data_IF_300651799430
#
_entry.id   IF_300651799430
#
_cell.length_a   1.000
_cell.length_b   1.000
_cell.length_c   1.000
_cell.angle_alpha   90.00
_cell.angle_beta   90.00
_cell.angle_gamma   90.00
#
_symmetry.space_group_name_H-M   'P 1'
#
loop_
_entity.id
_entity.type
_entity.pdbx_description
1 polymer ?
#
# COMPACT_ATOMS: atom_id res chain seq x y z
N UNK A 1 -4.59 15.83 -3.26
CA UNK A 1 -4.16 14.66 -3.93
C UNK A 1 -5.12 13.90 -4.75
N UNK A 2 -5.07 14.20 -6.18
CA UNK A 2 -6.50 13.91 -7.05
C UNK A 2 -6.21 12.02 -6.98
N UNK A 3 -4.85 12.02 -7.39
CA UNK A 3 -4.90 10.44 -7.26
C UNK A 3 -5.41 9.74 -6.35
N UNK A 4 -4.73 9.93 -4.92
CA UNK A 4 -5.27 9.57 -3.83
C UNK A 4 -6.78 9.28 -3.63
N UNK A 5 -7.50 10.59 -4.25
CA UNK A 5 -8.85 10.68 -3.94
C UNK A 5 -9.53 9.70 -4.45
N UNK A 6 -8.87 9.37 -5.73
CA UNK A 6 -9.38 8.02 -6.90
C UNK A 6 -8.91 6.69 -6.39
N UNK A 7 -8.44 6.56 -5.37
CA UNK A 7 -7.94 5.23 -4.46
C UNK A 7 -9.13 5.33 -3.68
N UNK A 8 -8.90 6.59 -3.07
CA UNK A 8 -9.54 5.92 -1.50
C UNK A 8 -11.84 5.84 -1.65
N UNK A 9 -11.69 6.60 -3.43
CA UNK A 9 -13.11 6.50 -3.73
C UNK A 9 -13.20 5.31 -4.74
N UNK A 10 -12.44 4.43 -5.06
CA UNK A 10 -12.56 3.29 -5.82
C UNK A 10 -13.16 2.35 -5.19
N UNK A 11 -14.23 1.55 -6.17
CA UNK A 11 -15.31 0.63 -5.33
C UNK A 11 -14.38 -0.68 -4.72
N UNK A 12 -13.67 -1.37 -5.49
CA UNK A 12 -12.84 -2.58 -5.66
C UNK A 12 -11.98 -2.00 -4.03
N UNK A 13 -11.46 -0.75 -3.63
CA UNK A 13 -10.45 -0.63 -2.44
C UNK A 13 -11.06 -0.50 -1.40
N UNK A 14 -12.29 0.24 -1.90
CA UNK A 14 -13.39 0.55 -0.14
C UNK A 14 -14.31 -0.90 0.06
N UNK A 15 -14.50 -1.69 -1.00
CA UNK A 15 -15.15 -2.62 -0.45
C UNK A 15 -14.40 -3.63 -0.08
N UNK A 16 -12.97 -3.71 -0.41
CA UNK A 16 -11.53 -4.79 0.46
C UNK A 16 -11.68 -4.34 1.65
N UNK A 17 -11.50 -2.97 1.78
CA UNK A 17 -11.29 -2.56 2.97
C UNK A 17 -12.58 -3.10 4.09
N UNK A 18 -13.95 -2.86 3.81
CA UNK A 18 -14.94 -3.13 4.98
C UNK A 18 -14.70 -4.72 4.89
N UNK A 19 -14.09 -5.36 3.76
CA UNK A 19 -14.07 -6.93 3.83
C UNK A 19 -13.10 -6.99 4.83
N UNK A 20 -11.83 -6.20 5.18
CA UNK A 20 -11.18 -6.52 5.71
C UNK A 20 -11.44 -6.28 7.35
N UNK A 21 -12.56 -5.04 7.49
CA UNK A 21 -12.79 -5.06 9.41
C UNK A 21 -13.61 -6.17 9.33
N UNK A 22 -14.40 -6.75 8.71
CA UNK A 22 -15.06 -7.80 9.24
C UNK A 22 -14.25 -9.16 9.02
N UNK A 23 -13.21 -9.13 8.20
CA UNK A 23 -12.62 -10.35 8.89
C UNK A 23 -11.62 -10.12 10.24
N UNK A 24 -10.91 -9.09 10.30
CA UNK A 24 -10.25 -8.87 11.27
C UNK A 24 -10.66 -8.31 12.56
N UNK A 25 -12.14 -8.10 12.66
CA UNK A 25 -12.77 -7.82 14.00
C UNK A 25 -12.00 -8.41 14.89
N UNK A 26 -11.98 -9.46 15.33
CA UNK A 26 -11.66 -9.87 16.72
C UNK A 26 -10.11 -10.23 17.10
N UNK A 27 -9.80 -9.58 15.65
CA UNK A 27 -7.71 -9.46 16.25
C UNK A 27 -7.28 -8.05 17.21
N UNK A 28 -6.62 -8.46 17.90
CA UNK A 28 -6.46 -7.38 18.61
C UNK A 28 -4.65 -6.43 18.45
N UNK A 29 -4.13 -7.16 17.52
CA UNK A 29 -3.42 -6.49 16.88
C UNK A 29 -3.40 -6.46 15.10
N UNK A 30 -2.73 -5.64 14.49
CA UNK A 30 -2.46 -5.31 12.92
C UNK A 30 -3.60 -5.78 12.34
N UNK A 31 -4.24 -4.60 12.55
CA UNK A 31 -5.88 -4.94 11.93
C UNK A 31 -5.39 -3.57 10.49
N UNK A 32 -5.59 -4.13 9.59
CA UNK A 32 -5.65 -3.71 8.33
C UNK A 32 -6.66 -2.78 8.10
N UNK A 33 -6.55 -1.86 8.61
CA UNK A 33 -7.67 -0.93 8.18
C UNK A 33 -7.01 0.42 7.76
N UNK A 34 -7.93 1.38 7.55
CA UNK A 34 -7.53 2.72 6.58
C UNK A 34 -6.40 3.65 7.26
N UNK A 35 -6.78 3.79 8.49
CA UNK A 35 -6.24 4.45 9.69
C UNK A 35 -4.77 4.03 9.73
N UNK A 36 -4.37 2.22 9.55
CA UNK A 36 -3.18 1.91 9.61
C UNK A 36 -2.48 1.87 8.27
N UNK A 37 -2.90 2.13 7.22
CA UNK A 37 -2.30 2.54 5.88
C UNK A 37 -1.92 3.86 5.65
N UNK A 38 -2.72 4.56 6.34
CA UNK A 38 -2.15 6.26 6.33
C UNK A 38 -1.13 6.18 7.34
N UNK A 39 -1.42 5.60 8.28
CA UNK A 39 -0.02 5.94 9.51
C UNK A 39 1.43 5.26 8.66
N UNK A 40 1.23 4.20 8.03
CA UNK A 40 2.37 3.45 6.98
C UNK A 40 2.72 4.53 5.90
N UNK A 41 2.11 5.08 5.04
CA UNK A 41 2.45 6.37 4.18
C UNK A 41 2.64 7.36 4.56
N UNK A 42 2.46 7.50 6.11
CA UNK A 42 3.06 9.04 6.66
C UNK A 42 4.47 8.63 6.85
N UNK A 43 4.66 7.47 7.81
CA UNK A 43 6.07 7.11 8.19
C UNK A 43 7.07 7.25 7.37
N UNK A 44 6.07 6.40 6.06
CA UNK A 44 7.33 6.26 4.69
C UNK A 44 7.67 7.58 4.03
N UNK A 45 6.57 8.42 3.79
CA UNK A 45 6.91 9.94 3.07
C UNK A 45 8.15 10.87 4.29
N UNK A 46 8.39 10.72 5.74
CA UNK A 46 8.75 10.98 6.65
C UNK A 46 10.06 10.42 6.65
N UNK A 47 10.29 9.58 6.36
CA UNK A 47 11.42 8.74 5.74
C UNK A 47 12.38 8.82 4.57
N UNK A 48 11.44 9.45 3.45
CA UNK A 48 11.47 10.07 2.21
C UNK A 48 12.24 10.96 2.33
N UNK A 49 11.55 12.11 3.24
CA UNK A 49 12.12 13.35 2.88
C UNK A 49 13.04 13.48 3.82
N UNK A 50 13.49 13.07 5.15
CA UNK A 50 15.10 12.38 5.85
C UNK A 50 16.05 11.71 5.13
N UNK A 51 16.09 11.27 4.24
CA UNK A 51 16.83 10.67 3.57
C UNK A 51 16.95 11.26 1.75
N UNK A 52 16.42 12.71 1.93
CA UNK A 52 16.06 12.99 0.53
C UNK A 52 16.35 12.44 -0.78
N UNK A 53 15.12 11.58 -0.97
CA UNK A 53 15.07 10.46 -1.96
C UNK A 53 13.83 11.79 -2.75
N UNK A 54 14.12 11.94 -4.35
CA UNK A 54 13.30 12.75 -4.71
C UNK A 54 11.88 11.64 -5.60
N UNK A 55 10.95 11.81 -4.77
CA UNK A 55 9.80 11.02 -5.01
C UNK A 55 8.31 11.80 -5.11
N UNK A 56 7.10 11.37 -5.34
CA UNK A 56 6.35 12.60 -5.22
C UNK A 56 5.46 11.73 -3.74
N UNK A 57 4.72 12.78 -3.43
CA UNK A 57 4.30 12.01 -1.98
C UNK A 57 2.88 11.33 -2.29
N UNK A 58 2.39 12.03 -3.57
CA UNK A 58 1.20 10.75 -3.84
C UNK A 58 1.48 9.27 -4.46
N UNK A 59 2.80 9.30 -4.57
CA UNK A 59 3.41 8.02 -4.99
C UNK A 59 3.51 7.21 -3.83
N UNK A 60 4.45 7.78 -2.77
CA UNK A 60 4.41 7.26 -1.53
C UNK A 60 3.15 7.02 -0.66
N UNK A 61 2.10 7.80 -0.75
CA UNK A 61 0.51 7.37 -0.13
C UNK A 61 -0.11 6.21 -0.65
N UNK A 62 0.32 6.68 -1.96
CA UNK A 62 -0.65 5.06 -3.03
C UNK A 62 0.54 3.92 -2.36
N UNK A 63 1.67 3.89 -2.23
CA UNK A 63 2.22 2.33 -2.24
C UNK A 63 1.41 2.08 -0.65
N UNK A 64 1.57 3.28 0.26
CA UNK A 64 1.28 3.24 1.42
C UNK A 64 -0.66 2.61 1.66
N UNK A 65 -1.16 3.12 0.89
CA UNK A 65 -2.52 2.37 1.18
C UNK A 65 -2.89 1.20 0.55
N UNK A 66 -1.94 0.67 -0.88
CA UNK A 66 -2.21 -0.53 -1.00
C UNK A 66 -1.44 -1.52 -0.90
N UNK A 67 -0.22 -1.21 -0.45
CA UNK A 67 0.88 -2.57 -0.30
C UNK A 67 0.36 -3.70 0.47
N UNK A 68 -1.23 -3.71 1.59
CA UNK A 68 -1.90 -4.44 2.22
C UNK A 68 -2.78 -5.42 1.51
N UNK A 69 -3.57 -4.35 0.92
CA UNK A 69 -4.89 -4.51 0.76
C UNK A 69 -5.31 -6.36 0.01
N UNK A 70 -4.09 -6.65 -0.99
CA UNK A 70 -4.26 -8.17 -0.98
C UNK A 70 -4.20 -9.10 0.33
N UNK A 71 -4.50 -8.84 1.84
CA UNK A 71 -5.19 -9.41 2.52
C UNK A 71 -6.75 -9.85 2.59
N UNK A 72 -7.08 -9.27 2.05
CA UNK A 72 -9.09 -9.61 1.61
C UNK A 72 -8.62 -11.49 1.11
N UNK A 73 -7.94 -11.43 0.17
CA UNK A 73 -8.01 -12.08 -0.94
C UNK A 73 -7.48 -13.57 -0.16
N UNK A 74 -6.04 -12.93 0.60
CA UNK A 74 -5.29 -14.21 1.59
C UNK A 74 -6.91 -14.88 2.52
N UNK A 75 -7.18 -14.20 3.30
CA UNK A 75 -8.61 -14.45 4.18
C UNK A 75 -9.95 -15.01 3.60
N UNK A 76 -10.19 -14.62 2.15
CA UNK A 76 -10.64 -15.39 1.13
C UNK A 76 -10.70 -16.85 0.48
N UNK A 77 -9.56 -16.64 -0.18
CA UNK A 77 -9.06 -17.61 -0.76
C UNK A 77 -7.76 -18.78 -0.40
N UNK A 78 -6.97 -17.39 0.56
CA UNK A 78 -5.37 -18.20 0.66
C UNK A 78 -4.52 -18.00 -0.35
N UNK A 79 -4.50 -17.03 -1.40
CA UNK A 79 -3.63 -16.25 -2.42
C UNK A 79 -2.72 -15.92 -1.34
N UNK A 80 -1.20 -15.67 -1.79
CA UNK A 80 -0.16 -14.85 -1.20
C UNK A 80 -1.01 -13.64 -1.42
N UNK A 81 -0.70 -12.64 -0.46
CA UNK A 81 -1.36 -11.51 0.13
C UNK A 81 -0.75 -10.80 -0.91
N UNK A 82 0.85 -10.74 -0.77
CA UNK A 82 1.70 -9.73 -1.80
C UNK A 82 1.12 -9.54 -3.07
N UNK A 83 1.52 -10.77 -4.21
CA UNK A 83 0.56 -10.95 -5.23
C UNK A 83 -0.84 -10.59 -5.79
N UNK A 84 -1.68 -10.61 -4.67
CA UNK A 84 -2.81 -10.05 -4.62
C UNK A 84 -3.05 -8.66 -4.37
N UNK A 85 -2.32 -8.12 -3.59
CA UNK A 85 -1.86 -6.53 -3.53
C UNK A 85 -1.92 -6.16 -4.50
N UNK A 86 -0.31 -6.23 -5.13
CA UNK A 86 -0.32 -6.11 -6.84
C UNK A 86 -1.20 -6.30 -8.19
N UNK A 87 -2.01 -7.27 -7.94
CA UNK A 87 -2.56 -7.16 -9.14
C UNK A 87 -3.96 -6.66 -8.70
N UNK A 88 -4.76 -6.34 -7.45
CA UNK A 88 -5.95 -5.44 -7.15
C UNK A 88 -5.27 -4.12 -7.31
N UNK A 89 -3.98 -3.93 -6.88
CA UNK A 89 -3.74 -2.38 -7.14
C UNK A 89 -3.34 -1.80 -9.18
N UNK A 90 -3.08 -3.00 -9.68
CA UNK A 90 -3.36 -2.72 -11.04
C UNK A 90 -4.40 -2.29 -11.49
N UNK A 91 -5.34 -2.45 -10.89
CA UNK A 91 -6.49 -2.55 -11.05
C UNK A 91 -7.21 -1.55 -10.77
N UNK A 92 -6.79 -0.86 -9.64
CA UNK A 92 -7.13 0.25 -8.85
C UNK A 92 -6.57 1.22 -9.21
N UNK A 93 -5.04 1.07 -9.48
CA UNK A 93 -4.43 2.21 -10.44
C UNK A 93 -4.74 2.92 -11.42
N UNK A 94 -5.45 1.69 -12.50
CA UNK A 94 -6.16 2.06 -13.49
C UNK A 94 -7.18 2.94 -13.95
N UNK A 95 -7.50 3.67 -12.23
CA UNK A 95 -8.54 4.23 -12.60
C UNK A 95 -7.84 6.03 -11.92
N UNK A 96 -6.97 5.77 -11.96
CA UNK A 96 -5.78 7.15 -11.61
C UNK A 96 -5.38 7.45 -12.63
N UNK A 97 -4.62 8.78 -12.82
CA UNK A 97 -3.72 9.46 -13.27
C UNK A 97 -2.16 9.40 -13.61
N UNK A 98 -1.75 8.49 -12.37
CA UNK A 98 -0.38 8.23 -12.45
C UNK A 98 0.18 7.78 -14.10
N UNK A 99 1.15 8.07 -14.18
CA UNK A 99 1.85 7.67 -15.62
C UNK A 99 1.99 6.70 -15.27
N UNK A 100 2.56 6.07 -16.63
CA UNK A 100 3.34 4.55 -16.30
C UNK A 100 4.80 4.38 -15.71
N UNK A 101 5.50 5.30 -15.53
CA UNK A 101 6.62 5.19 -14.90
C UNK A 101 6.28 5.25 -13.14
N UNK A 102 5.17 6.08 -12.84
CA UNK A 102 4.36 6.34 -11.49
C UNK A 102 3.57 4.62 -11.40
N UNK A 103 3.10 4.37 -11.94
CA UNK A 103 2.24 3.29 -11.27
C UNK A 103 4.00 1.72 -11.23
N UNK A 104 4.77 1.66 -12.47
CA UNK A 104 5.62 0.67 -12.15
C UNK A 104 6.40 1.19 -10.79
N UNK A 105 6.78 2.33 -10.38
CA UNK A 105 7.16 2.36 -8.78
C UNK A 105 6.35 2.06 -7.88
N UNK A 106 4.96 2.61 -8.07
CA UNK A 106 4.33 1.89 -6.91
C UNK A 106 4.24 0.32 -6.89
N UNK A 107 4.16 -0.62 -8.00
CA UNK A 107 3.49 -1.88 -8.41
C UNK A 107 5.14 -2.03 -7.42
N UNK A 108 6.71 -1.96 -7.42
CA UNK A 108 7.70 -2.68 -7.35
C UNK A 108 7.41 -1.89 -5.52
N UNK A 109 7.33 -0.67 -5.72
CA UNK A 109 7.10 -0.65 -3.78
C UNK A 109 6.38 -1.89 -2.91
N UNK A 110 5.10 -2.00 -3.76
CA UNK A 110 4.37 -3.22 -3.15
C UNK A 110 4.68 -4.08 -3.32
N UNK A 111 5.08 -4.97 -4.27
CA UNK A 111 5.96 -6.08 -4.38
C UNK A 111 6.57 -6.54 -3.69
N UNK A 112 8.10 -5.71 -2.83
CA UNK A 112 9.32 -6.11 -2.30
C UNK A 112 8.79 -5.27 -1.08
N UNK A 113 7.91 -4.45 -0.57
CA UNK A 113 7.93 -4.08 1.00
C UNK A 113 7.87 -5.21 1.88
N UNK A 114 8.48 -6.32 1.64
CA UNK A 114 8.15 -7.55 2.82
C UNK A 114 9.88 -7.97 2.55
N UNK A 115 10.93 -7.50 1.73
CA UNK A 115 12.21 -8.23 1.50
C UNK A 115 13.05 -6.83 1.32
N UNK A 116 14.20 -7.08 1.74
CA UNK A 116 15.39 -6.20 1.39
C UNK A 116 15.52 -5.89 0.60
N UNK A 117 15.90 -4.78 -0.21
CA UNK A 117 16.57 -4.21 -1.26
C UNK A 117 17.31 -3.07 -1.59
N UNK A 118 17.88 -3.72 -2.42
CA UNK A 118 19.14 -2.29 -2.88
C UNK A 118 18.51 -0.85 -4.02
N UNK A 119 17.46 -1.09 -4.20
CA UNK A 119 16.59 0.09 -4.15
C UNK A 119 15.88 0.98 -2.99
N UNK A 120 16.89 1.99 -2.91
CA UNK A 120 16.75 3.26 -1.45
C UNK A 120 15.15 3.53 -0.97
N UNK A 121 14.11 3.47 -1.94
CA UNK A 121 13.06 3.65 -1.34
C UNK A 121 12.34 1.97 -1.28
N UNK A 122 12.28 1.01 -2.23
CA UNK A 122 11.97 -0.43 -1.51
C UNK A 122 12.57 -0.56 0.13
N UNK A 123 13.89 -0.11 0.29
CA UNK A 123 14.34 -0.46 1.34
C UNK A 123 13.40 0.31 2.61
N UNK A 124 13.30 1.80 2.50
CA UNK A 124 12.54 2.33 3.42
C UNK A 124 11.11 2.35 3.53
N UNK A 125 10.21 1.49 2.59
CA UNK A 125 9.24 0.77 2.51
C UNK A 125 9.20 -0.54 3.75
N UNK A 126 10.19 -1.36 3.40
CA UNK A 126 10.88 -2.48 4.45
C UNK A 126 10.92 -1.81 5.86
N UNK A 127 11.61 -0.88 5.96
CA UNK A 127 11.62 -0.38 7.56
C UNK A 127 10.39 0.03 8.26
N UNK A 128 10.31 0.88 7.35
CA UNK A 128 8.25 1.54 7.79
C UNK A 128 7.57 0.64 8.54
N UNK A 129 7.27 -0.70 6.88
CA UNK A 129 6.48 -1.55 8.00
C UNK A 129 6.76 -2.10 8.86
N UNK A 130 8.29 -2.07 8.86
CA UNK A 130 8.74 -2.80 10.69
C UNK A 130 7.92 -2.10 11.64
N UNK A 131 8.64 -1.06 11.36
CA UNK A 131 7.95 0.41 12.67
C UNK A 131 6.83 0.14 12.88
N UNK A 132 5.70 -0.17 11.98
CA UNK A 132 4.52 0.29 11.95
C UNK A 132 3.81 -1.16 12.52
N UNK A 133 3.91 -1.51 13.41
CA UNK A 133 3.38 -2.92 13.85
C UNK A 133 1.77 -3.11 14.72
#
# INVERSE_FOLDING_TARGET
MENIDKILNNKLYKESLEKLKLYEKDREFCNHTIEHFIDVARIAYIMVLEENIEISKEVIYAIGLLHDIGRVKQYEDGTNHDLASVEMSKEILSETKFDKEEVNIILNGIANHRSKSDNKLEEIIYRDRKSVV
#
